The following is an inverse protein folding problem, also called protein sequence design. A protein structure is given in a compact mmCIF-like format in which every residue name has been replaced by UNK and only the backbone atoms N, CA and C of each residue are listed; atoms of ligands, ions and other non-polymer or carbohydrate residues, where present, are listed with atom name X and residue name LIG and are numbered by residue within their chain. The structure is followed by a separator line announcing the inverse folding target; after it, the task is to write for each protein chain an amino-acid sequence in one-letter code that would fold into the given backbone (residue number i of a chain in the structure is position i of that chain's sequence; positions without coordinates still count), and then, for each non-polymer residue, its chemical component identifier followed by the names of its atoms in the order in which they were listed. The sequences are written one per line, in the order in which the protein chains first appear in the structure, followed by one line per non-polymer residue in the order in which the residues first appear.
data_IF_392849705622
#
_entry.id   IF_392849705622
#
_cell.length_a   1.000
_cell.length_b   1.000
_cell.length_c   1.000
_cell.angle_alpha   90.00
_cell.angle_beta   90.00
_cell.angle_gamma   90.00
#
_symmetry.space_group_name_H-M   'P 1'
#
loop_
_entity.id
_entity.type
_entity.pdbx_description
1 polymer ?
#
# COMPACT_ATOMS: atom_id res chain seq x y z
N UNK A 1 27.16 2.35 -3.39
CA UNK A 1 26.82 1.53 -1.52
C UNK A 1 28.26 1.63 -0.67
N UNK A 2 29.77 2.46 -1.52
CA UNK A 2 30.62 3.25 -0.49
C UNK A 2 30.01 4.11 0.13
N UNK A 3 29.10 5.17 -0.40
CA UNK A 3 28.87 6.43 0.29
C UNK A 3 27.30 6.28 1.44
N UNK A 4 26.66 5.13 1.42
CA UNK A 4 26.03 4.69 2.83
C UNK A 4 26.22 4.73 4.12
N UNK A 5 27.90 4.15 3.96
CA UNK A 5 28.86 3.04 5.54
C UNK A 5 29.28 4.68 5.42
N UNK A 6 29.84 5.70 4.80
CA UNK A 6 30.34 6.51 4.59
C UNK A 6 29.93 7.51 5.92
N UNK A 7 28.32 7.68 5.36
CA UNK A 7 27.53 8.73 6.12
C UNK A 7 27.29 8.33 7.42
N UNK A 8 26.78 6.63 7.69
CA UNK A 8 26.80 6.14 8.80
C UNK A 8 28.31 7.05 10.02
N UNK A 9 29.52 6.68 9.48
CA UNK A 9 30.56 6.96 10.81
C UNK A 9 30.15 8.73 10.72
N UNK A 10 29.30 9.35 10.12
CA UNK A 10 29.38 10.63 10.46
C UNK A 10 28.06 11.01 11.65
N UNK A 11 26.92 10.35 11.12
CA UNK A 11 26.12 10.42 11.86
C UNK A 11 26.29 10.19 13.81
N UNK A 12 25.95 11.64 14.33
CA UNK A 12 25.92 11.61 15.92
C UNK A 12 24.92 10.18 16.33
N UNK A 13 25.00 9.42 16.73
CA UNK A 13 24.23 8.48 17.16
C UNK A 13 23.61 8.94 18.01
N UNK A 14 22.96 9.65 19.13
CA UNK A 14 22.52 10.18 19.99
C UNK A 14 21.02 11.21 19.25
N UNK A 15 21.60 11.86 18.34
CA UNK A 15 20.60 13.02 17.88
C UNK A 15 20.49 12.89 16.40
N UNK A 16 21.14 11.94 15.74
CA UNK A 16 20.94 11.77 14.35
C UNK A 16 21.32 12.56 13.16
N UNK A 17 21.90 13.86 14.06
CA UNK A 17 22.66 14.87 13.12
C UNK A 17 23.89 14.22 12.35
N UNK A 18 24.05 14.83 11.25
CA UNK A 18 25.50 14.71 10.50
C UNK A 18 25.99 15.79 10.07
N UNK A 19 27.23 15.98 10.97
CA UNK A 19 27.83 17.33 11.05
C UNK A 19 28.57 17.79 9.72
N UNK A 20 28.65 16.90 8.74
CA UNK A 20 29.51 16.94 7.18
C UNK A 20 28.38 17.51 6.00
N UNK A 21 26.85 17.38 6.33
CA UNK A 21 26.24 17.84 5.63
C UNK A 21 24.79 18.54 6.57
N UNK A 22 25.11 18.88 7.68
CA UNK A 22 24.48 19.59 8.40
C UNK A 22 22.96 19.00 8.90
N UNK A 23 22.36 17.61 7.90
CA UNK A 23 21.11 17.33 7.93
C UNK A 23 20.73 16.14 9.53
N UNK A 24 19.91 15.49 9.39
CA UNK A 24 19.07 14.89 10.53
C UNK A 24 18.75 13.60 9.28
N UNK A 25 19.21 12.25 10.06
CA UNK A 25 18.95 11.19 10.08
C UNK A 25 18.39 10.18 11.07
N UNK A 26 17.24 9.75 10.37
CA UNK A 26 16.64 8.61 10.82
C UNK A 26 17.93 7.30 11.55
N UNK A 27 17.68 7.24 12.93
CA UNK A 27 18.78 6.72 13.90
C UNK A 27 18.57 5.26 13.28
N UNK A 28 17.89 4.48 12.96
CA UNK A 28 17.78 3.17 12.58
C UNK A 28 18.56 2.76 10.91
N UNK A 29 18.93 1.90 11.33
CA UNK A 29 20.20 1.61 9.80
C UNK A 29 19.05 1.69 8.64
N UNK A 30 19.32 1.90 7.78
CA UNK A 30 18.97 2.18 6.14
C UNK A 30 18.51 0.87 5.63
N UNK A 31 16.59 0.30 5.23
CA UNK A 31 16.66 -0.47 5.25
C UNK A 31 16.87 -0.95 3.82
N UNK A 32 17.44 -1.62 3.16
CA UNK A 32 17.32 -2.40 1.91
C UNK A 32 15.57 -2.23 1.69
N UNK A 33 15.14 -1.09 0.66
CA UNK A 33 14.52 -1.01 0.05
C UNK A 33 14.24 -2.19 -0.96
N UNK A 34 13.42 -2.75 -1.52
CA UNK A 34 13.19 -3.99 -3.08
C UNK A 34 13.27 -2.92 -3.93
N UNK A 35 14.24 -3.07 -5.36
CA UNK A 35 14.02 -2.44 -6.15
C UNK A 35 12.79 -2.68 -7.59
N UNK A 36 12.02 -3.22 -6.52
CA UNK A 36 11.05 -4.10 -7.24
C UNK A 36 9.57 -2.98 -7.13
N UNK A 37 9.19 -2.27 -8.43
CA UNK A 37 8.32 -1.33 -8.75
C UNK A 37 6.84 -1.20 -8.59
N UNK A 38 6.25 -3.31 -8.51
CA UNK A 38 5.51 -2.94 -7.69
C UNK A 38 4.85 -2.64 -6.50
N UNK A 39 3.99 -1.77 -6.34
CA UNK A 39 3.32 -1.55 -5.10
C UNK A 39 2.98 -2.08 -4.49
N UNK A 40 2.87 -3.90 -4.74
CA UNK A 40 1.94 -4.51 -4.44
C UNK A 40 3.14 -6.44 -4.41
N UNK A 41 3.42 -6.59 -3.96
CA UNK A 41 4.10 -7.92 -3.53
C UNK A 41 2.98 -8.88 -3.08
N UNK A 42 2.91 -9.50 -3.73
CA UNK A 42 1.66 -11.07 -3.25
C UNK A 42 2.16 -11.31 -1.37
N UNK A 43 1.64 -11.75 -0.87
CA UNK A 43 1.76 -11.94 0.24
C UNK A 43 2.95 -13.46 0.00
N UNK A 44 3.66 -13.79 1.34
CA UNK A 44 3.93 -14.83 1.28
C UNK A 44 3.14 -16.27 1.55
N UNK A 45 3.38 -17.10 0.89
CA UNK A 45 2.08 -18.12 0.94
C UNK A 45 2.11 -18.86 2.78
N UNK A 46 2.97 -18.10 3.20
CA UNK A 46 3.03 -18.18 4.93
C UNK A 46 1.45 -17.47 5.44
N UNK A 47 0.98 -16.39 4.97
CA UNK A 47 -0.05 -15.12 5.24
C UNK A 47 -1.44 -15.87 5.10
N UNK A 48 -1.81 -16.64 3.80
CA UNK A 48 -2.71 -16.66 3.18
C UNK A 48 -3.63 -16.87 3.76
N UNK A 49 -3.67 -17.80 5.31
CA UNK A 49 -4.96 -18.01 6.01
C UNK A 49 -5.37 -16.64 7.13
N UNK A 50 -3.89 -16.12 7.24
CA UNK A 50 -3.94 -15.33 8.30
C UNK A 50 -5.56 -14.01 7.51
N UNK A 51 -6.15 -13.35 8.93
CA UNK A 51 -7.02 -12.50 8.57
C UNK A 51 -6.11 -11.12 8.64
N UNK A 52 -6.59 -10.33 7.37
CA UNK A 52 -6.25 -9.22 7.06
C UNK A 52 -7.05 -7.99 7.51
N UNK A 53 -8.44 -8.03 7.22
CA UNK A 53 -9.11 -6.88 7.99
C UNK A 53 -10.75 -7.85 8.93
N UNK A 54 -11.11 -6.98 9.35
CA UNK A 54 -12.15 -7.16 11.06
C UNK A 54 -13.25 -5.53 10.10
N UNK A 55 -14.13 -6.22 9.74
CA UNK A 55 -15.16 -5.37 10.28
C UNK A 55 -16.36 -5.45 11.85
N UNK A 56 -15.94 -4.47 12.46
CA UNK A 56 -16.28 -4.50 13.89
C UNK A 56 -17.51 -4.83 14.51
N UNK A 57 -18.56 -4.13 13.24
CA UNK A 57 -19.62 -4.02 13.11
C UNK A 57 -20.51 -4.93 13.14
N UNK A 58 -20.33 -5.43 11.76
CA UNK A 58 -20.85 -7.38 11.30
C UNK A 58 -20.18 -8.43 11.74
N UNK A 59 -18.58 -8.28 12.75
CA UNK A 59 -17.79 -9.32 13.13
C UNK A 59 -17.25 -9.55 11.28
N UNK A 60 -17.29 -9.57 10.97
CA UNK A 60 -17.13 -10.61 9.25
C UNK A 60 -15.28 -10.24 9.30
N UNK A 61 -14.86 -10.97 8.68
CA UNK A 61 -13.28 -11.44 8.81
C UNK A 61 -13.04 -11.52 7.13
N UNK A 62 -11.87 -11.14 6.95
CA UNK A 62 -11.33 -11.55 5.66
C UNK A 62 -10.09 -11.78 5.58
N UNK A 63 -9.52 -12.39 5.38
CA UNK A 63 -8.44 -13.48 5.26
C UNK A 63 -7.63 -12.71 3.99
N UNK A 64 -6.19 -12.80 3.85
CA UNK A 64 -5.62 -12.35 2.86
C UNK A 64 -5.69 -13.12 1.29
N UNK A 65 -5.85 -14.20 1.31
CA UNK A 65 -6.07 -15.25 0.29
C UNK A 65 -7.50 -14.51 -0.41
N UNK A 66 -8.64 -14.33 0.51
CA UNK A 66 -9.70 -13.81 -0.22
C UNK A 66 -9.51 -12.35 -0.28
N UNK A 67 -9.14 -11.63 0.20
CA UNK A 67 -8.87 -10.20 -0.08
C UNK A 67 -7.78 -10.24 -1.44
N UNK A 68 -6.99 -11.24 -1.64
CA UNK A 68 -6.01 -11.01 -2.93
C UNK A 68 -7.12 -11.65 -4.21
N UNK A 69 -7.68 -12.60 -3.95
CA UNK A 69 -8.62 -13.65 -5.15
C UNK A 69 -9.69 -12.46 -5.24
N UNK A 70 -10.41 -11.74 -4.39
CA UNK A 70 -11.63 -10.46 -4.76
C UNK A 70 -10.80 -9.64 -5.55
N UNK A 71 -10.13 -8.97 -5.16
CA UNK A 71 -8.78 -8.29 -5.91
C UNK A 71 -8.37 -8.46 -7.32
N UNK A 72 -8.19 -9.64 -7.39
CA UNK A 72 -7.71 -9.96 -8.97
C UNK A 72 -8.98 -10.69 -9.63
N UNK A 73 -10.02 -11.12 -9.09
CA UNK A 73 -11.63 -11.61 -9.80
C UNK A 73 -12.00 -9.74 -9.84
N UNK A 74 -12.32 -9.06 -9.40
CA UNK A 74 -12.49 -7.66 -9.75
C UNK A 74 -11.56 -6.73 -10.83
N UNK A 75 -10.22 -6.94 -10.93
CA UNK A 75 -9.50 -6.45 -11.65
C UNK A 75 -9.61 -7.09 -12.88
N UNK A 76 -10.29 -8.64 -13.14
CA UNK A 76 -10.11 -8.96 -14.53
C UNK A 76 -11.24 -8.83 -14.94
N UNK A 77 -12.36 -8.77 -14.30
CA UNK A 77 -13.84 -8.33 -14.86
C UNK A 77 -13.89 -6.72 -15.28
N UNK A 78 -13.25 -6.21 -14.44
CA UNK A 78 -13.55 -4.79 -15.10
C UNK A 78 -12.80 -4.19 -15.66
N UNK A 79 -11.49 -4.86 -16.28
CA UNK A 79 -10.33 -4.94 -17.64
C UNK A 79 -11.15 -5.53 -18.83
N UNK A 80 -11.76 -6.26 -18.48
CA UNK A 80 -12.54 -7.19 -19.65
C UNK A 80 -13.90 -6.51 -20.21
N UNK A 81 -14.66 -6.08 -18.77
CA UNK A 81 -16.07 -5.37 -18.90
C UNK A 81 -16.46 -3.73 -19.56
N UNK A 82 -15.20 -3.10 -18.67
CA UNK A 82 -15.59 -1.57 -19.04
C UNK A 82 -14.01 -1.03 -19.31
N UNK A 83 -13.46 -1.92 -20.47
CA UNK A 83 -12.21 -0.98 -21.27
C UNK A 83 -11.66 -0.06 -19.90
N UNK A 84 -11.20 -0.28 -18.99
CA UNK A 84 -10.22 0.71 -17.50
C UNK A 84 -8.74 0.24 -18.00
N UNK A 85 -8.29 1.20 -18.40
CA UNK A 85 -6.71 1.84 -18.40
C UNK A 85 -6.10 1.97 -17.44
N UNK A 86 -4.77 2.06 -17.79
CA UNK A 86 -3.71 2.56 -16.78
C UNK A 86 -4.09 4.22 -16.90
N UNK A 87 -3.74 4.96 -15.75
CA UNK A 87 -4.41 6.49 -15.81
C UNK A 87 -5.61 6.84 -15.60
N UNK A 88 -6.82 5.75 -15.83
CA UNK A 88 -8.39 5.93 -15.35
C UNK A 88 -8.28 6.75 -14.20
N UNK A 89 -8.98 7.45 -13.85
CA UNK A 89 -9.15 7.86 -12.30
C UNK A 89 -10.62 7.63 -11.96
N UNK A 90 -10.41 6.57 -10.55
CA UNK A 90 -11.41 6.05 -10.00
C UNK A 90 -11.67 6.50 -8.74
N UNK A 91 -13.05 7.21 -8.37
CA UNK A 91 -13.52 8.00 -7.24
C UNK A 91 -14.39 6.98 -6.58
N UNK A 92 -13.65 7.03 -5.30
CA UNK A 92 -14.39 5.88 -4.20
C UNK A 92 -15.03 6.83 -3.23
N UNK A 93 -16.88 6.95 -3.20
CA UNK A 93 -17.44 7.04 -2.21
C UNK A 93 -18.10 6.42 -1.84
N UNK A 94 -17.45 6.13 -0.66
CA UNK A 94 -17.81 4.81 0.39
C UNK A 94 -17.69 5.45 2.40
N UNK A 95 -18.54 5.18 2.78
CA UNK A 95 -18.00 5.34 4.16
C UNK A 95 -16.93 3.78 4.17
N UNK A 96 -16.73 3.68 5.93
CA UNK A 96 -15.55 2.78 6.26
C UNK A 96 -16.20 1.62 6.25
N UNK A 97 -15.73 1.18 5.29
CA UNK A 97 -16.04 -0.47 4.91
C UNK A 97 -15.05 -1.62 4.71
N UNK A 98 -15.31 -2.66 4.88
CA UNK A 98 -14.19 -4.24 5.01
C UNK A 98 -14.07 -4.15 3.21
N UNK A 99 -14.99 -3.46 2.35
CA UNK A 99 -14.51 -3.43 0.91
C UNK A 99 -13.59 -2.46 0.52
N UNK A 100 -13.61 -1.37 1.08
CA UNK A 100 -12.79 -0.06 0.53
C UNK A 100 -10.87 -0.48 0.18
N UNK A 101 -10.48 -1.49 1.11
CA UNK A 101 -9.30 -1.90 0.50
C UNK A 101 -9.59 -2.42 -0.81
N UNK A 102 -10.02 -3.78 -0.56
CA UNK A 102 -10.92 -4.61 -1.93
C UNK A 102 -10.00 -3.47 -3.03
N UNK A 103 -11.16 -2.49 -3.01
CA UNK A 103 -11.15 -1.02 -4.20
C UNK A 103 -9.66 -0.70 -4.65
N UNK A 104 -9.62 -0.40 -3.34
CA UNK A 104 -8.04 0.89 -3.60
C UNK A 104 -6.97 -0.38 -4.19
N UNK A 105 -7.19 -1.40 -3.80
CA UNK A 105 -5.90 -2.69 -4.23
C UNK A 105 -6.05 -3.09 -5.58
N UNK A 106 -7.44 -3.26 -6.15
CA UNK A 106 -7.98 -3.62 -7.53
C UNK A 106 -7.46 -2.59 -8.43
N UNK A 107 -7.57 -1.39 -7.85
CA UNK A 107 -7.84 0.30 -9.15
C UNK A 107 -6.00 0.38 -8.84
N UNK A 108 -5.32 -0.10 -7.90
CA UNK A 108 -3.94 0.21 -7.89
C UNK A 108 -3.55 -0.79 -8.96
N UNK A 109 -3.72 -2.09 -8.68
CA UNK A 109 -3.07 -3.39 -9.89
C UNK A 109 -3.43 -3.12 -11.17
N UNK A 110 -4.32 -2.27 -11.90
CA UNK A 110 -4.67 -2.06 -12.79
C UNK A 110 -3.79 -0.85 -13.70
N UNK A 111 -2.82 -0.21 -12.63
CA UNK A 111 -2.31 1.21 -12.41
C UNK A 111 -3.56 2.08 -12.75
N UNK A 112 -4.41 2.08 -12.06
CA UNK A 112 -4.85 3.04 -12.55
C UNK A 112 -4.87 4.18 -10.89
N UNK A 113 -5.31 5.28 -11.41
CA UNK A 113 -5.77 5.88 -9.99
C UNK A 113 -6.99 6.39 -9.41
N UNK A 114 -6.53 6.42 -7.84
CA UNK A 114 -7.48 6.55 -6.99
C UNK A 114 -7.34 7.68 -6.41
N UNK A 115 -8.68 8.40 -6.27
CA UNK A 115 -9.01 9.43 -5.40
C UNK A 115 -10.22 9.02 -4.42
N UNK A 116 -10.14 9.29 -3.34
CA UNK A 116 -11.38 9.09 -2.34
C UNK A 116 -11.79 9.98 -1.65
N UNK A 117 -13.14 9.80 -1.23
CA UNK A 117 -14.13 11.12 -0.78
C UNK A 117 -14.98 10.60 0.35
N UNK A 118 -14.92 11.74 1.53
CA UNK A 118 -15.64 11.03 2.35
C UNK A 118 -17.26 11.06 1.99
N UNK A 119 -18.03 10.20 2.16
CA UNK A 119 -19.36 10.35 1.60
C UNK A 119 -20.21 11.71 2.73
N UNK A 120 -19.78 12.09 3.73
CA UNK A 120 -20.46 13.02 4.35
C UNK A 120 -20.33 14.33 4.37
N UNK A 121 -19.69 14.35 2.66
CA UNK A 121 -19.11 15.86 2.20
C UNK A 121 -19.91 16.28 0.88
N UNK A 122 -20.80 15.26 0.11
CA UNK A 122 -21.56 15.20 -0.74
C UNK A 122 -22.93 15.51 0.22
N UNK A 123 -23.45 16.90 0.46
CA UNK A 123 -24.80 17.00 0.89
C UNK A 123 -25.79 17.76 -0.64
#
# INVERSE_FOLDING_TARGET
MAELNQLAYSIEPRSGFCKANSTFYSKPKPILLPSNNSLMSQPSYLCDRTIAFIDASTRRQLSFSDLWRAVDTIATCLSANMNIHKNDVFLLLSPNSIYFPIVCLFVMSLCAIITTMNPLNTS
#
